data_IF_379765639452
#
_entry.id   IF_379765639452
#
_cell.length_a   1.000
_cell.length_b   1.000
_cell.length_c   1.000
_cell.angle_alpha   90.00
_cell.angle_beta   90.00
_cell.angle_gamma   90.00
#
_symmetry.space_group_name_H-M   'P 1'
#
loop_
_entity.id
_entity.type
_entity.pdbx_description
1 polymer ?
#
# COMPACT_ATOMS: atom_id res chain seq x y z
N UNK A 1 -63.93 -44.44 -51.19
CA UNK A 1 -64.17 -43.36 -50.59
C UNK A 1 -64.18 -43.11 -48.82
N UNK A 2 -63.70 -42.46 -48.50
CA UNK A 2 -63.19 -41.21 -47.82
C UNK A 2 -62.01 -40.27 -47.75
N UNK A 3 -61.95 -39.16 -48.01
CA UNK A 3 -61.03 -38.24 -47.33
C UNK A 3 -60.49 -38.27 -46.35
N UNK A 4 -58.97 -37.92 -46.59
CA UNK A 4 -58.27 -36.44 -46.10
C UNK A 4 -58.16 -36.03 -44.54
N UNK A 5 -56.61 -35.82 -43.71
CA UNK A 5 -56.63 -34.79 -43.42
C UNK A 5 -55.22 -35.15 -42.43
N UNK A 6 -54.32 -34.69 -43.16
CA UNK A 6 -53.20 -34.53 -42.18
C UNK A 6 -53.69 -32.93 -41.79
N UNK A 7 -52.75 -32.39 -40.58
CA UNK A 7 -51.87 -31.43 -40.34
C UNK A 7 -50.40 -31.45 -39.81
N UNK A 8 -49.51 -31.04 -40.30
CA UNK A 8 -48.31 -30.02 -39.64
C UNK A 8 -47.81 -30.22 -38.33
N UNK A 9 -46.22 -30.96 -38.40
CA UNK A 9 -45.53 -30.23 -38.33
C UNK A 9 -45.71 -29.20 -37.23
N UNK A 10 -45.59 -29.43 -35.92
CA UNK A 10 -45.59 -28.56 -34.57
C UNK A 10 -43.81 -29.05 -34.47
N UNK A 11 -42.56 -28.73 -34.88
CA UNK A 11 -40.90 -28.94 -34.39
C UNK A 11 -41.07 -27.63 -33.47
N UNK A 12 -41.07 -28.08 -32.43
CA UNK A 12 -40.89 -27.40 -30.96
C UNK A 12 -39.55 -27.57 -31.07
N UNK A 13 -38.67 -26.72 -31.50
CA UNK A 13 -37.27 -26.44 -31.24
C UNK A 13 -37.55 -26.36 -29.75
N UNK A 14 -36.58 -27.23 -29.11
CA UNK A 14 -35.89 -26.74 -27.54
C UNK A 14 -34.89 -25.22 -27.90
N UNK A 15 -35.68 -24.01 -26.92
CA UNK A 15 -35.31 -22.57 -27.48
C UNK A 15 -32.97 -22.74 -26.64
N UNK A 16 -32.71 -22.71 -27.43
CA UNK A 16 -31.55 -22.73 -26.84
C UNK A 16 -31.12 -21.68 -25.62
N UNK A 17 -30.49 -22.77 -24.60
CA UNK A 17 -30.32 -21.79 -23.59
C UNK A 17 -29.75 -19.92 -23.98
N UNK A 18 -30.55 -19.44 -23.72
CA UNK A 18 -29.88 -18.09 -23.46
C UNK A 18 -29.08 -17.66 -22.59
N UNK A 19 -27.70 -18.33 -22.83
CA UNK A 19 -26.28 -18.44 -21.51
C UNK A 19 -26.67 -16.46 -22.25
N UNK A 20 -27.16 -15.77 -21.44
CA UNK A 20 -26.80 -14.72 -21.24
C UNK A 20 -25.79 -14.88 -20.17
N UNK A 21 -24.60 -15.86 -20.38
CA UNK A 21 -23.67 -15.03 -20.02
C UNK A 21 -23.28 -13.39 -20.51
N UNK A 22 -24.00 -13.52 -19.43
CA UNK A 22 -23.38 -11.32 -19.13
C UNK A 22 -22.00 -11.75 -18.78
N UNK A 23 -20.62 -11.81 -19.43
CA UNK A 23 -19.39 -11.57 -19.62
C UNK A 23 -19.70 -10.55 -18.22
N UNK A 24 -19.62 -10.47 -17.56
CA UNK A 24 -19.05 -9.39 -16.42
C UNK A 24 -17.81 -9.02 -16.72
N UNK A 25 -18.49 -8.08 -17.59
CA UNK A 25 -17.14 -6.75 -18.29
C UNK A 25 -16.40 -6.59 -16.98
N UNK A 26 -15.31 -7.21 -16.77
CA UNK A 26 -14.78 -6.99 -15.69
C UNK A 26 -14.15 -4.84 -15.56
N UNK A 27 -15.10 -4.44 -14.27
CA UNK A 27 -14.90 -2.65 -14.39
C UNK A 27 -13.91 -2.15 -14.35
N UNK A 28 -13.35 -1.63 -15.25
CA UNK A 28 -11.61 -1.24 -15.61
C UNK A 28 -11.49 -0.48 -14.61
N UNK A 29 -12.81 0.18 -14.39
CA UNK A 29 -12.47 0.98 -12.93
C UNK A 29 -12.24 0.64 -11.57
N UNK A 30 -13.13 -0.30 -11.82
CA UNK A 30 -12.61 -1.12 -10.48
C UNK A 30 -11.28 -1.95 -10.22
N UNK A 31 -10.67 -2.14 -11.36
CA UNK A 31 -9.49 -3.01 -11.55
C UNK A 31 -8.23 -2.02 -11.49
N UNK A 32 -8.39 -0.61 -11.85
CA UNK A 32 -7.47 0.19 -12.01
C UNK A 32 -7.40 0.79 -10.45
N UNK A 33 -8.80 0.93 -9.63
CA UNK A 33 -8.69 1.54 -8.13
C UNK A 33 -7.37 0.17 -7.27
N UNK A 34 -8.02 -1.46 -7.44
CA UNK A 34 -7.27 -2.08 -6.91
C UNK A 34 -6.10 -2.24 -6.93
N UNK A 35 -5.65 -1.96 -7.80
CA UNK A 35 -4.29 -2.29 -8.73
C UNK A 35 -3.63 -0.45 -7.73
N UNK A 36 -4.21 0.17 -7.89
CA UNK A 36 -3.81 1.78 -7.13
C UNK A 36 -3.65 1.68 -5.60
N UNK A 37 -4.56 0.98 -5.07
CA UNK A 37 -4.38 0.52 -3.68
C UNK A 37 -3.08 -0.33 -3.01
N UNK A 38 -3.13 -1.20 -4.33
CA UNK A 38 -1.58 -2.02 -4.21
C UNK A 38 -0.51 -1.24 -4.16
N UNK A 39 -0.32 -0.46 -5.14
CA UNK A 39 0.97 0.50 -5.09
C UNK A 39 0.62 1.23 -4.37
N UNK A 40 -0.39 1.99 -3.25
CA UNK A 40 -0.25 2.56 -2.19
C UNK A 40 0.45 1.81 -1.28
N UNK A 41 0.12 0.52 -0.77
CA UNK A 41 0.37 0.15 0.41
C UNK A 41 1.52 -0.35 -0.15
N UNK A 42 2.33 -1.01 -1.28
CA UNK A 42 3.65 -1.45 -1.43
C UNK A 42 4.64 0.14 -1.16
N UNK A 43 4.02 1.59 -1.55
CA UNK A 43 4.88 2.10 -0.81
C UNK A 43 5.03 2.95 0.17
N UNK A 44 3.87 2.67 1.42
CA UNK A 44 3.87 2.69 2.55
C UNK A 44 4.69 1.53 3.47
N UNK A 45 4.72 0.58 2.91
CA UNK A 45 5.44 -0.32 3.65
C UNK A 45 7.22 0.01 3.00
N UNK A 46 7.22 0.48 2.23
CA UNK A 46 8.68 0.91 2.20
C UNK A 46 8.71 1.93 2.69
N UNK A 47 8.26 3.39 2.39
CA UNK A 47 8.25 3.84 3.77
C UNK A 47 8.66 3.73 5.16
N UNK A 48 7.41 2.86 5.78
CA UNK A 48 7.82 2.51 7.19
C UNK A 48 9.07 1.51 7.35
N UNK A 49 9.30 0.92 6.41
CA UNK A 49 10.70 0.21 6.36
C UNK A 49 11.75 1.07 6.59
N UNK A 50 12.35 2.29 5.85
CA UNK A 50 12.86 3.23 5.90
C UNK A 50 12.71 3.95 6.80
N UNK A 51 12.23 4.56 7.48
CA UNK A 51 11.70 4.87 8.74
C UNK A 51 12.31 4.02 10.12
N UNK A 52 12.11 2.87 9.99
CA UNK A 52 12.90 1.94 10.61
C UNK A 52 14.20 1.80 11.17
N UNK A 53 14.76 1.53 9.98
CA UNK A 53 16.16 2.25 9.86
C UNK A 53 16.71 2.96 9.99
N UNK A 54 16.23 4.06 9.21
CA UNK A 54 16.64 5.52 9.95
C UNK A 54 16.94 5.81 11.57
N UNK A 55 15.16 5.24 12.18
CA UNK A 55 15.39 5.45 13.53
C UNK A 55 16.22 4.48 14.05
N UNK A 56 16.43 3.29 13.99
CA UNK A 56 17.58 2.59 14.21
C UNK A 56 18.92 2.81 14.20
N UNK A 57 19.19 3.51 13.33
CA UNK A 57 20.15 4.18 13.04
C UNK A 57 20.66 5.53 14.13
N UNK A 58 19.59 6.60 13.80
CA UNK A 58 20.21 7.41 14.68
C UNK A 58 20.03 7.20 16.46
N UNK A 59 19.20 5.95 16.80
CA UNK A 59 19.68 5.30 17.89
C UNK A 59 20.60 4.66 18.53
N UNK A 60 21.29 4.12 17.48
CA UNK A 60 22.53 3.19 17.56
C UNK A 60 23.62 4.57 17.62
N UNK A 61 23.50 5.64 16.85
CA UNK A 61 24.47 6.09 16.61
C UNK A 61 24.73 7.08 18.43
N UNK A 62 23.07 7.39 18.67
CA UNK A 62 23.33 7.94 20.00
C UNK A 62 23.94 6.95 20.91
N UNK A 63 23.61 5.82 21.11
CA UNK A 63 24.22 4.85 22.25
C UNK A 63 25.99 4.65 21.81
N UNK A 64 26.11 5.20 20.72
CA UNK A 64 27.71 5.19 20.47
C UNK A 64 28.64 6.18 21.30
N UNK A 65 27.85 7.28 21.15
CA UNK A 65 28.13 8.65 21.58
C UNK A 65 28.78 9.20 20.17
N UNK A 66 28.15 8.89 19.38
CA UNK A 66 28.98 9.05 17.12
C UNK A 66 28.36 10.23 17.43
N UNK A 67 27.21 11.18 17.93
CA UNK A 67 26.87 12.03 17.44
C UNK A 67 27.33 13.43 17.89
N UNK A 68 27.79 14.10 16.66
CA UNK A 68 28.33 15.79 16.54
C UNK A 68 27.47 16.51 17.08
N UNK A 69 28.04 17.60 18.42
CA UNK A 69 27.03 17.78 19.19
C UNK A 69 25.88 17.59 19.67
N UNK A 70 26.05 16.35 19.80
CA UNK A 70 24.66 15.71 20.53
C UNK A 70 23.73 15.61 18.93
N UNK A 71 24.12 15.42 18.10
CA UNK A 71 23.09 15.57 16.80
C UNK A 71 23.52 14.63 15.88
N UNK A 72 22.51 14.00 15.22
CA UNK A 72 22.84 13.08 14.16
C UNK A 72 23.19 13.62 12.37
N UNK A 73 24.08 12.93 11.96
CA UNK A 73 24.62 13.46 10.82
C UNK A 73 23.64 12.93 9.64
N UNK A 74 23.28 13.14 8.21
CA UNK A 74 22.65 12.57 7.30
C UNK A 74 23.85 11.95 7.07
N UNK A 75 24.66 11.92 6.95
CA UNK A 75 26.14 11.40 6.61
C UNK A 75 26.09 9.56 7.15
N UNK A 76 26.41 10.33 8.31
CA UNK A 76 26.70 9.02 9.61
C UNK A 76 24.79 7.61 9.32
N UNK A 77 23.82 8.73 9.12
CA UNK A 77 23.02 7.63 9.04
C UNK A 77 22.64 7.09 7.47
N UNK A 78 23.45 7.46 6.51
CA UNK A 78 23.02 6.91 5.45
C UNK A 78 24.32 5.82 5.23
N UNK A 79 25.50 6.32 5.85
CA UNK A 79 26.22 4.69 5.89
C UNK A 79 26.28 3.92 6.79
N UNK A 80 25.04 3.87 7.80
CA UNK A 80 24.97 3.09 8.98
C UNK A 80 23.33 2.37 8.21
N UNK A 81 22.61 3.17 7.53
CA UNK A 81 21.73 2.56 6.83
C UNK A 81 21.39 1.56 5.24
N UNK A 82 22.76 2.20 4.68
CA UNK A 82 22.97 1.62 3.55
C UNK A 82 22.23 2.54 2.13
N UNK A 83 21.27 3.15 2.82
CA UNK A 83 21.10 3.95 2.36
C UNK A 83 21.94 5.38 1.48
N UNK A 84 21.24 5.18 -0.02
CA UNK A 84 22.08 6.60 -0.63
C UNK A 84 21.64 7.60 0.48
N UNK A 85 22.48 8.79 0.15
CA UNK A 85 22.56 10.08 0.96
C UNK A 85 21.41 11.14 0.46
N UNK A 86 21.15 10.65 -0.89
CA UNK A 86 20.20 11.65 -1.68
C UNK A 86 18.81 11.52 -1.05
N UNK A 87 18.37 10.14 -1.29
CA UNK A 87 17.47 9.84 -0.12
C UNK A 87 17.08 9.62 0.99
N UNK A 88 17.83 9.92 1.99
CA UNK A 88 17.82 10.50 2.83
C UNK A 88 17.60 11.61 3.08
N UNK A 89 18.13 12.48 2.56
CA UNK A 89 18.35 13.99 2.37
C UNK A 89 16.78 14.27 1.62
N UNK A 90 16.16 13.51 0.76
CA UNK A 90 14.97 13.94 0.57
C UNK A 90 13.87 13.37 1.40
N UNK A 91 13.64 12.10 1.94
CA UNK A 91 13.01 11.91 3.18
C UNK A 91 12.87 12.56 4.29
N UNK A 92 14.59 13.17 4.83
CA UNK A 92 14.33 13.78 5.97
C UNK A 92 15.13 14.86 5.66
N UNK A 93 14.57 16.29 5.49
CA UNK A 93 15.26 17.27 4.91
C UNK A 93 16.31 18.22 5.96
N UNK A 94 15.77 18.21 6.90
CA UNK A 94 16.25 18.38 8.33
C UNK A 94 16.68 17.46 9.13
N UNK A 95 17.80 17.74 10.10
CA UNK A 95 18.05 17.34 11.30
C UNK A 95 17.07 16.58 12.25
N UNK A 96 16.45 17.76 12.53
CA UNK A 96 15.08 17.78 13.27
C UNK A 96 14.03 16.66 12.94
N UNK A 97 14.02 16.62 11.24
CA UNK A 97 13.12 15.30 10.82
C UNK A 97 13.78 14.18 11.03
N UNK A 98 14.86 13.60 11.27
CA UNK A 98 15.62 12.63 11.54
C UNK A 98 15.37 12.26 12.80
N UNK A 99 15.53 13.37 13.67
CA UNK A 99 15.33 13.04 15.01
C UNK A 99 13.71 12.81 15.51
N UNK A 100 12.75 13.51 14.57
CA UNK A 100 11.39 12.72 15.19
C UNK A 100 10.78 11.60 14.31
N UNK A 101 11.48 11.23 13.61
CA UNK A 101 11.49 9.99 12.71
C UNK A 101 12.30 9.17 14.16
N UNK A 102 13.11 9.33 14.39
CA UNK A 102 13.76 8.69 15.87
C UNK A 102 13.22 8.46 16.78
N UNK A 103 12.61 9.45 17.57
CA UNK A 103 11.66 9.81 18.33
C UNK A 103 9.99 10.25 17.78
N UNK A 104 8.99 9.81 17.27
CA UNK A 104 8.08 10.39 17.52
C UNK A 104 7.64 10.32 18.48
N UNK A 105 7.41 11.37 19.34
CA UNK A 105 7.14 12.10 20.41
C UNK A 105 5.45 11.21 20.47
N UNK A 106 5.65 10.82 21.58
CA UNK A 106 4.39 9.85 22.25
C UNK A 106 3.51 10.94 22.56
N UNK A 107 3.14 11.79 21.45
CA UNK A 107 1.48 12.45 21.83
C UNK A 107 0.57 11.48 21.94
N UNK A 108 0.69 10.35 21.87
CA UNK A 108 -0.68 9.35 22.51
C UNK A 108 -0.25 9.21 23.81
N UNK A 109 -0.53 10.34 24.74
CA UNK A 109 -0.90 10.47 26.12
C UNK A 109 -2.87 10.01 25.41
N UNK A 110 -3.48 8.80 26.29
CA UNK A 110 -4.51 9.05 26.31
C UNK A 110 -5.28 10.10 27.24
N UNK A 111 -5.35 11.08 27.60
CA UNK A 111 -5.96 11.70 28.72
C UNK A 111 -7.27 10.96 29.24
N UNK A 112 -6.77 9.32 29.63
CA UNK A 112 -7.94 8.68 29.84
C UNK A 112 -8.26 9.24 31.96
N UNK A 113 -8.96 10.32 31.70
CA UNK A 113 -10.34 10.20 33.44
C UNK A 113 -9.36 9.59 34.20
N UNK A 114 -9.37 10.69 35.19
CA UNK A 114 -9.48 10.43 36.74
C UNK A 114 -10.95 10.17 37.81
N UNK A 115 -11.08 8.55 37.94
CA UNK A 115 -12.10 8.44 39.03
C UNK A 115 -12.58 9.63 39.98
#
# INVERSE_FOLDING_TARGET
MTFSAAPHAGRRRPVRRSAHRRAARADPTAAATERAAELAHRRAQGEERRTRLVTDAVDHLRRQGLLHDGRPSHADVAARTGLPLGQVLWAYPTIDDLLHAAHPTSTDHPKGHLP
#
